data_IF_348929073739
#
_entry.id   IF_348929073739
#
_cell.length_a   1.000
_cell.length_b   1.000
_cell.length_c   1.000
_cell.angle_alpha   90.00
_cell.angle_beta   90.00
_cell.angle_gamma   90.00
#
_symmetry.space_group_name_H-M   'P 1'
#
loop_
_entity.id
_entity.type
_entity.pdbx_description
1 polymer ?
#
# COMPACT_ATOMS: atom_id res chain seq x y z
N UNK A 1 -57.25 17.29 16.37
CA UNK A 1 -56.16 17.77 16.91
C UNK A 1 -55.04 17.14 16.09
N UNK A 2 -54.42 17.12 14.87
CA UNK A 2 -53.69 15.72 13.99
C UNK A 2 -52.56 17.17 13.72
N UNK A 3 -51.41 16.20 15.11
CA UNK A 3 -50.11 16.47 14.79
C UNK A 3 -49.48 16.75 13.66
N UNK A 4 -48.99 17.60 12.55
CA UNK A 4 -48.39 17.86 11.49
C UNK A 4 -47.18 16.55 11.12
N UNK A 5 -47.31 15.82 10.55
CA UNK A 5 -46.04 14.49 10.40
C UNK A 5 -44.90 15.52 9.66
N UNK A 6 -43.73 15.82 10.35
CA UNK A 6 -42.91 16.35 9.72
C UNK A 6 -42.52 15.58 8.68
N UNK A 7 -42.13 17.20 7.57
CA UNK A 7 -41.72 16.31 6.06
C UNK A 7 -40.56 15.62 6.02
N UNK A 8 -40.64 14.86 4.98
CA UNK A 8 -39.30 14.13 4.72
C UNK A 8 -38.84 15.37 3.86
N UNK A 9 -38.12 16.20 5.14
CA UNK A 9 -37.01 17.29 4.58
C UNK A 9 -35.79 16.32 4.89
N UNK A 10 -34.90 16.70 3.95
CA UNK A 10 -33.28 16.09 3.79
C UNK A 10 -32.87 17.10 5.30
N UNK A 11 -32.02 16.09 5.90
CA UNK A 11 -31.60 16.88 7.53
C UNK A 11 -29.66 16.96 6.94
N UNK A 12 -29.30 17.33 5.75
CA UNK A 12 -28.11 17.67 5.33
C UNK A 12 -28.08 18.91 4.76
N UNK A 13 -27.24 19.56 5.13
CA UNK A 13 -26.50 21.63 5.20
C UNK A 13 -25.57 21.11 3.90
N UNK A 14 -25.81 21.64 2.50
CA UNK A 14 -25.28 22.12 1.57
C UNK A 14 -23.85 22.81 2.00
N UNK A 15 -22.97 22.10 2.43
CA UNK A 15 -21.49 23.36 2.98
C UNK A 15 -20.96 23.42 1.46
N UNK A 16 -20.49 22.93 0.61
CA UNK A 16 -19.45 23.31 -0.35
C UNK A 16 -19.46 21.88 -1.36
N UNK A 17 -19.38 22.17 -2.65
CA UNK A 17 -19.41 21.49 -3.95
C UNK A 17 -18.81 22.40 -5.25
N UNK A 18 -17.70 21.53 -5.09
CA UNK A 18 -16.93 21.79 -6.41
C UNK A 18 -16.86 20.70 -7.68
N UNK A 19 -17.62 20.42 -8.71
CA UNK A 19 -17.29 19.36 -9.63
C UNK A 19 -16.30 19.32 -10.91
N UNK A 20 -15.47 20.47 -10.35
CA UNK A 20 -13.73 20.53 -11.23
C UNK A 20 -12.54 19.99 -10.48
N UNK A 21 -12.78 19.24 -9.24
CA UNK A 21 -11.81 18.94 -8.33
C UNK A 21 -11.25 17.73 -9.20
N UNK A 22 -11.40 17.21 -9.76
CA UNK A 22 -11.16 15.88 -10.53
C UNK A 22 -10.31 15.28 -9.54
N UNK A 23 -10.99 14.49 -8.57
CA UNK A 23 -10.28 13.55 -7.61
C UNK A 23 -10.66 11.94 -8.32
N UNK A 24 -9.42 11.44 -8.51
CA UNK A 24 -9.81 9.88 -8.81
C UNK A 24 -9.21 8.87 -7.16
N UNK A 25 -9.79 8.45 -6.62
CA UNK A 25 -9.23 7.72 -5.50
C UNK A 25 -10.49 6.59 -4.91
N UNK A 26 -10.12 5.65 -3.95
CA UNK A 26 -10.80 5.17 -3.18
C UNK A 26 -11.18 5.77 -1.69
N UNK A 27 -12.22 5.65 -1.12
CA UNK A 27 -12.10 5.71 0.67
C UNK A 27 -10.97 5.38 1.36
N UNK A 28 -10.48 4.40 0.97
CA UNK A 28 -9.05 3.63 1.96
C UNK A 28 -7.81 4.46 1.68
N UNK A 29 -7.96 5.18 0.70
CA UNK A 29 -6.84 6.32 0.30
C UNK A 29 -7.15 8.00 0.54
N UNK A 30 -8.31 7.64 1.63
CA UNK A 30 -8.40 9.06 2.10
C UNK A 30 -8.39 9.14 3.82
N UNK A 31 -7.87 10.16 4.02
CA UNK A 31 -7.79 10.39 5.45
C UNK A 31 -8.31 12.11 6.09
N UNK A 32 -8.28 12.33 7.17
CA UNK A 32 -8.54 13.42 7.92
C UNK A 32 -7.69 13.43 9.50
N UNK A 33 -6.99 14.43 8.90
CA UNK A 33 -5.64 14.58 10.18
C UNK A 33 -5.34 16.13 10.42
N UNK A 34 -5.11 16.18 11.45
CA UNK A 34 -4.18 17.65 11.62
C UNK A 34 -2.53 17.54 11.58
N UNK A 35 -1.87 17.58 10.62
CA UNK A 35 -1.05 16.92 9.95
C UNK A 35 0.03 18.75 10.58
N UNK A 36 -0.68 19.49 10.87
CA UNK A 36 0.57 20.66 11.15
C UNK A 36 0.47 20.85 12.62
N UNK A 37 -0.37 20.46 13.43
CA UNK A 37 -0.15 20.49 14.52
C UNK A 37 -1.02 22.22 15.12
N UNK A 38 -2.20 22.69 14.16
CA UNK A 38 -2.71 23.63 14.54
C UNK A 38 -4.41 24.15 14.32
N UNK A 39 -4.44 22.47 15.11
CA UNK A 39 -6.00 22.29 15.46
C UNK A 39 -6.61 22.50 14.33
N UNK A 40 -6.42 22.20 13.17
CA UNK A 40 -7.35 22.33 11.77
C UNK A 40 -6.69 20.86 11.05
N UNK A 41 -7.72 19.92 10.96
CA UNK A 41 -7.73 18.57 9.91
C UNK A 41 -7.75 19.44 8.58
N UNK A 42 -6.61 18.24 7.87
CA UNK A 42 -6.92 18.53 6.73
C UNK A 42 -7.35 16.92 6.59
N UNK A 43 -7.62 17.10 4.77
CA UNK A 43 -8.25 16.39 3.81
C UNK A 43 -7.14 15.62 3.16
N UNK A 44 -6.89 15.03 3.35
CA UNK A 44 -5.56 13.66 2.66
C UNK A 44 -6.12 12.97 1.79
N UNK A 45 -5.94 13.00 0.65
CA UNK A 45 -6.25 12.29 -0.62
C UNK A 45 -5.33 11.45 -1.54
N UNK A 46 -4.97 10.39 -1.75
CA UNK A 46 -4.02 9.86 -2.45
C UNK A 46 -4.80 9.64 -4.22
N UNK A 47 -4.29 10.47 -4.92
CA UNK A 47 -5.44 10.71 -5.90
C UNK A 47 -4.41 9.55 -6.89
N UNK A 48 -4.91 9.15 -7.67
CA UNK A 48 -4.64 7.91 -8.56
C UNK A 48 -4.32 8.66 -10.49
N UNK A 49 -4.51 10.04 -9.82
CA UNK A 49 -4.75 10.11 -11.32
C UNK A 49 -5.79 10.22 -12.13
N UNK A 50 -5.60 10.80 -13.45
CA UNK A 50 -6.33 9.77 -14.84
C UNK A 50 -6.27 9.93 -15.91
N UNK A 51 -4.35 8.91 -15.74
CA UNK A 51 -4.04 8.51 -16.82
C UNK A 51 -2.79 9.38 -17.64
N UNK A 52 -3.92 10.63 -17.83
CA UNK A 52 -2.47 11.49 -18.23
C UNK A 52 -1.50 12.57 -16.87
N UNK A 53 -2.07 12.52 -15.71
CA UNK A 53 -1.77 13.09 -14.56
C UNK A 53 -1.45 11.77 -13.79
N UNK A 54 -0.24 12.01 -12.86
CA UNK A 54 0.80 10.98 -12.08
C UNK A 54 -0.21 10.92 -10.96
N UNK A 55 0.38 9.65 -10.30
CA UNK A 55 -0.39 9.80 -8.84
C UNK A 55 0.15 11.18 -8.00
N UNK A 56 -0.85 11.40 -6.95
CA UNK A 56 -0.52 12.47 -6.04
C UNK A 56 -1.22 12.78 -4.50
N UNK A 57 -0.41 12.61 -3.60
CA UNK A 57 -1.02 13.06 -2.58
C UNK A 57 -1.92 14.47 -2.39
N UNK A 58 -2.92 14.65 -2.11
CA UNK A 58 -3.89 15.98 -2.22
C UNK A 58 -3.89 16.47 -0.93
N UNK A 59 -3.91 17.83 -0.36
CA UNK A 59 -4.15 18.03 1.01
C UNK A 59 -4.81 18.91 0.50
N UNK A 60 -6.11 19.36 1.72
CA UNK A 60 -7.06 20.31 1.19
C UNK A 60 -7.00 20.88 2.57
N UNK A 61 -7.03 21.99 2.49
CA UNK A 61 -7.13 23.01 3.96
C UNK A 61 -8.57 23.50 3.68
N UNK A 62 -9.72 23.77 4.79
CA UNK A 62 -11.09 23.96 4.59
C UNK A 62 -11.41 23.88 2.65
N UNK A 63 -11.49 24.46 1.83
CA UNK A 63 -12.54 24.34 0.63
C UNK A 63 -11.20 24.40 -0.76
N UNK A 64 -9.69 24.84 0.00
CA UNK A 64 -8.63 24.95 -1.24
C UNK A 64 -7.50 23.65 -0.77
N UNK A 65 -6.99 23.55 -2.23
CA UNK A 65 -5.80 22.47 -2.39
C UNK A 65 -5.15 23.38 -1.17
N UNK A 66 -4.18 22.95 -0.65
CA UNK A 66 -3.36 23.36 -0.11
C UNK A 66 -1.46 23.18 -0.45
N UNK A 67 -1.16 22.10 -0.60
CA UNK A 67 -0.26 20.81 -1.25
C UNK A 67 -1.02 20.12 -1.94
N UNK A 68 0.15 19.86 -3.22
CA UNK A 68 0.20 18.63 -3.98
C UNK A 68 1.65 17.95 -3.85
N UNK A 69 1.90 16.26 -3.52
CA UNK A 69 3.25 15.94 -3.55
C UNK A 69 2.64 14.87 -4.44
N UNK A 70 3.89 14.62 -4.93
CA UNK A 70 4.00 13.47 -6.52
C UNK A 70 4.37 12.21 -5.93
N UNK A 71 3.35 11.39 -6.11
CA UNK A 71 3.83 9.90 -5.72
C UNK A 71 3.92 8.74 -6.69
N UNK A 72 4.64 8.11 -6.87
CA UNK A 72 5.36 7.30 -7.50
C UNK A 72 4.57 5.72 -7.53
N UNK A 73 4.02 5.30 -6.92
CA UNK A 73 3.14 3.90 -6.91
C UNK A 73 1.64 4.16 -6.50
N UNK A 74 0.66 3.20 -7.28
CA UNK A 74 -0.50 3.20 -7.13
C UNK A 74 -0.76 2.94 -5.30
N UNK A 75 -1.31 3.74 -4.28
CA UNK A 75 -1.94 3.71 -3.24
C UNK A 75 -2.70 2.66 -2.78
N UNK A 76 -2.69 1.69 -2.00
CA UNK A 76 -3.91 0.95 -1.33
C UNK A 76 -4.21 1.51 -0.53
N UNK A 77 -3.71 2.15 0.84
CA UNK A 77 -4.18 2.86 1.40
C UNK A 77 -3.86 3.59 2.07
N UNK A 78 -4.18 5.07 2.85
CA UNK A 78 -3.38 5.97 3.78
C UNK A 78 -4.16 6.13 4.73
N UNK A 79 -3.35 6.33 6.18
CA UNK A 79 -3.86 6.10 6.97
C UNK A 79 -3.04 7.38 8.05
N UNK A 80 -3.48 8.23 8.95
CA UNK A 80 -3.14 9.30 9.89
C UNK A 80 -2.96 8.23 11.13
N UNK A 81 -1.32 7.87 11.82
CA UNK A 81 -1.34 7.21 12.88
C UNK A 81 -0.81 8.47 14.52
N UNK A 82 -0.52 8.51 15.12
CA UNK A 82 0.05 8.97 16.67
C UNK A 82 1.24 7.87 16.51
N UNK A 83 2.44 7.98 16.27
CA UNK A 83 3.58 7.29 16.62
C UNK A 83 4.31 7.44 18.50
N UNK A 84 3.72 8.64 19.02
CA UNK A 84 4.86 9.20 19.90
C UNK A 84 3.91 9.84 21.05
N UNK A 85 4.04 10.39 22.18
CA UNK A 85 3.65 11.09 23.03
C UNK A 85 4.12 12.78 23.04
N UNK A 86 5.29 12.79 21.69
CA UNK A 86 6.03 13.85 21.89
C UNK A 86 4.71 14.93 21.86
N UNK A 87 4.83 16.91 22.28
CA UNK A 87 4.15 17.47 21.91
C UNK A 87 5.00 18.80 21.39
N UNK A 88 4.34 19.16 20.43
CA UNK A 88 2.56 19.12 19.82
C UNK A 88 2.34 17.42 19.30
N UNK A 89 0.84 16.90 20.09
CA UNK A 89 0.97 15.54 19.56
C UNK A 89 0.39 15.60 17.78
N UNK A 90 1.29 15.64 16.91
CA UNK A 90 1.15 15.55 15.36
C UNK A 90 0.91 14.17 14.90
N UNK A 91 -0.11 13.91 14.21
CA UNK A 91 0.13 12.17 13.66
C UNK A 91 0.87 12.58 12.71
N UNK A 92 1.60 11.18 12.37
CA UNK A 92 2.16 10.93 10.70
C UNK A 92 1.11 10.15 9.49
N UNK A 93 1.29 10.36 8.89
CA UNK A 93 0.49 10.08 8.07
C UNK A 93 1.38 8.80 7.24
N UNK A 94 0.94 7.25 7.09
CA UNK A 94 0.94 6.48 6.39
C UNK A 94 0.49 6.27 5.31
N UNK A 95 1.30 6.41 4.09
CA UNK A 95 0.62 5.67 2.83
C UNK A 95 1.18 4.44 2.29
N UNK A 96 0.04 3.05 1.74
CA UNK A 96 0.80 2.09 1.53
C UNK A 96 0.41 1.85 0.05
N UNK A 97 1.72 1.32 -0.61
CA UNK A 97 1.33 1.70 -1.91
C UNK A 97 2.39 0.31 -2.46
N UNK A 98 1.95 -0.59 -3.10
CA UNK A 98 3.05 -1.72 -3.40
C UNK A 98 3.56 -2.44 -2.45
N UNK A 99 4.19 -2.92 -2.44
CA UNK A 99 5.62 -3.56 -0.92
C UNK A 99 5.68 -2.85 -0.01
N UNK A 100 5.14 -1.36 0.05
CA UNK A 100 5.79 -0.50 1.18
C UNK A 100 5.14 0.66 1.73
N UNK A 101 5.49 0.79 2.67
CA UNK A 101 4.69 2.14 3.40
C UNK A 101 5.50 3.45 2.96
N UNK A 102 5.03 4.37 2.82
CA UNK A 102 5.97 5.76 3.12
C UNK A 102 5.21 6.39 4.24
N UNK A 103 5.89 6.98 5.21
CA UNK A 103 5.98 7.61 6.50
C UNK A 103 5.79 9.43 5.93
N UNK A 104 5.08 10.15 6.21
CA UNK A 104 5.37 11.44 5.80
C UNK A 104 4.81 12.13 7.59
N UNK A 105 5.62 13.13 7.93
CA UNK A 105 5.72 13.96 9.31
C UNK A 105 5.85 15.20 8.69
N UNK A 106 4.53 16.02 9.07
CA UNK A 106 4.57 17.35 8.78
C UNK A 106 4.41 17.43 7.12
N UNK A 107 3.71 16.71 6.38
CA UNK A 107 3.57 16.18 4.83
C UNK A 107 4.89 16.50 3.93
N UNK A 108 6.06 15.91 4.94
CA UNK A 108 7.54 15.56 4.42
C UNK A 108 7.81 14.30 4.57
N UNK A 109 8.59 13.86 3.47
CA UNK A 109 8.72 12.01 3.75
C UNK A 109 9.39 11.93 4.82
N UNK A 110 9.15 10.93 5.68
CA UNK A 110 10.05 10.78 7.29
C UNK A 110 11.05 9.43 7.07
N UNK A 111 9.96 8.47 6.79
CA UNK A 111 10.71 7.11 6.49
C UNK A 111 9.77 6.59 5.54
N UNK A 112 10.63 5.10 4.83
CA UNK A 112 10.04 4.46 3.85
C UNK A 112 10.32 2.95 4.57
N UNK A 113 9.05 1.82 4.82
CA UNK A 113 9.03 0.48 5.39
C UNK A 113 8.69 -0.12 4.33
N UNK A 114 9.55 -1.26 3.80
CA UNK A 114 10.09 -2.20 3.07
C UNK A 114 9.58 -3.66 3.43
N UNK A 115 8.35 -4.24 3.11
CA UNK A 115 8.35 -5.57 3.49
C UNK A 115 9.26 -6.46 3.41
N UNK A 116 9.29 -7.26 4.25
CA UNK A 116 10.35 -8.30 3.92
C UNK A 116 10.03 -9.62 2.37
N UNK A 117 11.25 -10.06 1.89
CA UNK A 117 10.70 -10.38 0.64
C UNK A 117 10.39 -12.29 1.67
N UNK A 118 9.40 -12.95 0.51
CA UNK A 118 9.05 -14.24 1.32
C UNK A 118 10.12 -14.93 0.36
N UNK A 119 10.67 -16.01 1.61
CA UNK A 119 10.95 -17.63 1.06
C UNK A 119 10.60 -17.66 0.00
N UNK A 120 11.33 -18.54 -1.22
CA UNK A 120 10.44 -18.81 -2.53
C UNK A 120 10.56 -20.42 -2.42
N UNK A 121 10.05 -20.90 -3.49
CA UNK A 121 9.66 -22.37 -3.38
C UNK A 121 11.12 -22.85 -3.59
N UNK A 122 11.42 -23.74 -2.79
CA UNK A 122 12.92 -24.88 -2.85
C UNK A 122 13.34 -24.94 -4.50
N UNK A 123 12.00 -25.67 -4.99
CA UNK A 123 11.83 -26.10 -6.28
C UNK A 123 12.15 -25.14 -7.64
N UNK A 124 12.12 -24.02 -7.33
CA UNK A 124 12.16 -22.78 -8.39
C UNK A 124 13.51 -22.44 -8.43
N UNK A 125 13.80 -22.45 -7.04
CA UNK A 125 15.13 -22.07 -6.69
C UNK A 125 16.40 -23.30 -7.17
N UNK A 126 15.64 -23.98 -7.14
CA UNK A 126 16.69 -25.48 -7.61
C UNK A 126 16.78 -25.50 -9.60
N UNK A 127 15.49 -25.09 -10.05
CA UNK A 127 14.57 -24.70 -11.47
C UNK A 127 16.12 -23.81 -12.13
N UNK A 128 16.18 -22.74 -11.21
CA UNK A 128 17.01 -21.51 -11.73
C UNK A 128 18.40 -22.07 -11.47
N UNK A 129 19.19 -22.90 -10.55
CA UNK A 129 20.28 -23.32 -10.61
C UNK A 129 20.55 -24.64 -11.45
N UNK A 130 19.95 -25.43 -11.72
CA UNK A 130 20.05 -26.39 -12.28
C UNK A 130 19.83 -26.96 -14.16
N UNK A 131 18.98 -26.21 -14.18
CA UNK A 131 18.82 -25.39 -15.69
C UNK A 131 20.15 -25.61 -16.79
N UNK A 132 20.46 -26.45 -17.91
CA UNK A 132 21.48 -25.85 -17.95
C UNK A 132 21.59 -24.49 -19.46
N UNK A 133 20.30 -24.93 -20.11
CA UNK A 133 20.02 -23.75 -21.08
C UNK A 133 18.52 -22.64 -20.78
N UNK A 134 18.42 -22.16 -21.17
CA UNK A 134 17.24 -20.91 -21.32
C UNK A 134 15.79 -21.92 -21.89
N UNK A 135 15.67 -22.44 -22.95
CA UNK A 135 14.70 -23.16 -23.52
C UNK A 135 14.36 -24.04 -22.35
N UNK A 136 15.28 -25.17 -21.92
CA UNK A 136 14.47 -25.83 -20.59
C UNK A 136 14.36 -25.17 -19.25
N UNK A 137 15.20 -23.73 -18.98
CA UNK A 137 14.51 -23.19 -17.98
C UNK A 137 12.86 -22.46 -18.15
N UNK A 138 12.87 -21.88 -19.35
CA UNK A 138 11.13 -22.06 -19.67
C UNK A 138 10.05 -22.78 -19.97
N UNK A 139 10.38 -24.41 -20.00
CA UNK A 139 9.80 -25.62 -20.17
C UNK A 139 9.51 -25.54 -18.97
N UNK A 140 10.71 -25.92 -17.66
CA UNK A 140 10.59 -26.39 -16.48
C UNK A 140 9.55 -25.26 -15.29
N UNK A 141 9.98 -23.73 -15.84
CA UNK A 141 9.36 -22.82 -14.87
C UNK A 141 7.50 -22.71 -15.71
N UNK A 142 7.72 -22.97 -17.08
CA UNK A 142 6.31 -23.23 -17.39
C UNK A 142 5.32 -24.52 -16.52
N UNK A 143 6.00 -25.61 -16.99
CA UNK A 143 5.41 -26.94 -15.72
C UNK A 143 5.42 -26.42 -14.39
N UNK A 144 5.90 -25.83 -13.78
CA UNK A 144 5.72 -25.33 -12.27
C UNK A 144 4.66 -24.01 -12.50
N UNK A 145 4.55 -23.22 -13.25
CA UNK A 145 3.60 -22.30 -13.06
C UNK A 145 2.36 -22.38 -13.55
N UNK A 146 2.37 -23.55 -14.11
CA UNK A 146 1.16 -24.65 -14.25
C UNK A 146 0.39 -25.63 -12.85
N UNK A 147 1.39 -26.15 -12.15
CA UNK A 147 1.24 -26.54 -10.91
C UNK A 147 0.80 -26.09 -10.01
N UNK A 148 1.62 -24.90 -9.74
CA UNK A 148 1.56 -23.66 -8.76
C UNK A 148 0.56 -22.71 -8.84
N UNK A 149 0.72 -22.42 -10.38
CA UNK A 149 -0.01 -20.82 -10.62
C UNK A 149 0.90 -19.90 -10.61
N UNK A 150 0.47 -19.37 -11.99
CA UNK A 150 1.58 -18.17 -12.79
C UNK A 150 2.34 -16.97 -11.79
N UNK A 151 0.80 -16.49 -11.10
CA UNK A 151 0.79 -15.39 -10.21
C UNK A 151 1.96 -15.76 -8.66
N UNK A 152 2.04 -17.17 -8.49
CA UNK A 152 3.10 -17.75 -7.29
C UNK A 152 4.35 -17.79 -6.84
N UNK A 153 4.57 -18.12 -9.06
CA UNK A 153 6.43 -17.47 -8.83
C UNK A 153 7.10 -16.05 -8.52
N UNK A 154 8.02 -16.13 -8.46
CA UNK A 154 9.00 -15.18 -8.41
C UNK A 154 8.65 -14.04 -9.48
N UNK A 155 8.91 -12.78 -9.01
CA UNK A 155 8.64 -11.73 -10.08
C UNK A 155 10.00 -11.61 -11.15
N UNK A 156 10.98 -12.48 -11.27
CA UNK A 156 12.26 -12.82 -11.84
C UNK A 156 11.76 -13.79 -12.57
N UNK A 157 10.88 -15.05 -12.64
CA UNK A 157 10.43 -16.61 -13.05
C UNK A 157 9.14 -15.65 -14.00
N UNK A 158 8.57 -14.71 -13.21
CA UNK A 158 7.07 -14.40 -14.17
C UNK A 158 7.66 -13.47 -15.37
N UNK A 159 8.51 -12.46 -15.25
CA UNK A 159 9.64 -11.82 -16.27
C UNK A 159 9.85 -12.49 -17.13
N UNK A 160 10.63 -13.31 -16.58
CA UNK A 160 11.02 -14.40 -17.66
C UNK A 160 10.31 -15.66 -18.89
N UNK A 161 9.24 -15.17 -18.18
CA UNK A 161 8.02 -16.56 -18.71
C UNK A 161 7.51 -15.29 -20.05
N UNK A 162 7.84 -13.84 -19.88
CA UNK A 162 6.91 -12.63 -20.52
C UNK A 162 7.95 -12.70 -21.55
N UNK A 163 9.36 -12.54 -21.58
CA UNK A 163 10.07 -12.32 -22.40
C UNK A 163 9.82 -13.58 -23.89
N UNK A 164 9.75 -12.90 -24.98
CA UNK A 164 9.48 -13.70 -26.52
C UNK A 164 10.80 -14.04 -26.85
N UNK A 165 11.41 -13.45 -27.20
CA UNK A 165 12.77 -13.98 -27.74
C UNK A 165 13.92 -14.93 -26.70
N UNK A 166 14.31 -16.19 -27.57
CA UNK A 166 15.78 -16.59 -26.48
C UNK A 166 16.76 -15.90 -26.12
N UNK A 167 17.28 -14.66 -27.31
CA UNK A 167 18.30 -13.79 -27.26
C UNK A 167 18.11 -12.66 -25.79
N UNK A 168 16.74 -12.20 -25.80
CA UNK A 168 16.33 -11.49 -24.62
C UNK A 168 16.40 -12.23 -23.12
N UNK A 169 16.12 -13.71 -23.26
CA UNK A 169 15.78 -14.12 -22.19
C UNK A 169 17.86 -15.06 -21.71
N UNK A 170 18.17 -15.01 -22.76
CA UNK A 170 20.13 -15.32 -22.30
C UNK A 170 20.42 -14.34 -21.75
N UNK A 171 20.20 -13.05 -22.13
CA UNK A 171 20.57 -11.57 -21.30
C UNK A 171 19.91 -11.86 -20.06
N UNK A 172 18.95 -11.66 -19.64
CA UNK A 172 18.13 -11.68 -18.41
C UNK A 172 18.60 -12.74 -17.72
N UNK A 173 18.80 -13.84 -18.13
CA UNK A 173 19.42 -14.87 -17.06
C UNK A 173 20.92 -14.30 -16.77
N UNK A 174 21.20 -14.26 -17.72
CA UNK A 174 22.79 -13.82 -17.36
C UNK A 174 23.23 -12.49 -16.72
N UNK A 175 22.34 -11.34 -16.85
CA UNK A 175 22.16 -10.21 -15.89
C UNK A 175 21.98 -10.41 -14.31
N UNK A 176 20.99 -11.72 -14.05
CA UNK A 176 20.80 -12.37 -12.73
C UNK A 176 20.73 -13.04 -12.26
N UNK A 177 21.88 -14.03 -12.66
CA UNK A 177 22.48 -15.00 -12.55
C UNK A 177 23.37 -14.93 -10.57
N UNK A 178 23.42 -14.03 -10.49
CA UNK A 178 24.22 -13.35 -8.48
C UNK A 178 22.79 -12.99 -8.13
N UNK A 179 21.70 -12.70 -8.28
CA UNK A 179 20.54 -11.82 -7.72
C UNK A 179 19.71 -13.08 -7.04
N UNK A 180 19.73 -13.40 -5.71
CA UNK A 180 18.85 -14.30 -5.00
C UNK A 180 17.43 -13.67 -5.22
N UNK A 181 16.34 -14.90 -5.82
CA UNK A 181 15.36 -14.64 -5.92
C UNK A 181 14.57 -14.58 -4.72
N UNK A 182 13.97 -13.29 -4.82
CA UNK A 182 12.91 -13.08 -3.64
C UNK A 182 11.33 -13.15 -3.87
N UNK A 183 10.48 -13.43 -3.68
CA UNK A 183 9.07 -13.06 -4.01
C UNK A 183 9.00 -11.92 -3.03
N UNK A 184 8.30 -10.85 -3.24
CA UNK A 184 7.83 -9.62 -3.36
C UNK A 184 6.27 -9.98 -2.97
N UNK A 185 6.03 -9.42 -1.68
CA UNK A 185 4.25 -9.44 -1.72
C UNK A 185 3.69 -7.29 -1.82
N UNK A 186 2.36 -7.28 -2.15
CA UNK A 186 1.75 -6.21 -2.05
C UNK A 186 1.11 -5.87 -0.97
N UNK A 187 0.93 -4.74 -0.72
CA UNK A 187 -0.22 -4.37 0.42
C UNK A 187 -0.93 -3.97 -0.52
N UNK A 188 -2.62 -5.07 0.30
CA UNK A 188 -3.38 -4.70 -0.14
C UNK A 188 -5.02 -3.87 0.23
N UNK A 189 -4.43 -4.06 1.83
CA UNK A 189 -5.53 -2.98 3.33
C UNK A 189 -3.98 -2.86 4.44
N UNK A 190 -5.16 -1.38 4.81
CA UNK A 190 -3.76 -1.20 5.65
C UNK A 190 -5.04 -0.38 6.95
N UNK A 191 -4.42 -0.75 7.91
CA UNK A 191 -5.41 -0.10 9.44
C UNK A 191 -5.03 0.67 10.63
N UNK A 192 -5.07 1.32 11.38
CA UNK A 192 -4.54 2.09 12.42
C UNK A 192 -5.17 1.19 13.33
N UNK A 193 -4.27 0.57 14.61
CA UNK A 193 -4.81 -0.70 15.84
C UNK A 193 -4.36 0.43 16.98
N UNK A 194 -4.98 0.70 17.99
CA UNK A 194 -5.04 1.85 18.81
C UNK A 194 -4.07 1.04 20.10
N UNK A 195 -2.98 0.57 20.22
CA UNK A 195 -1.51 -0.03 21.31
C UNK A 195 -2.57 0.50 22.73
N UNK A 196 -3.04 1.37 23.26
CA UNK A 196 -3.80 1.23 24.62
C UNK A 196 -5.29 1.78 24.62
N UNK A 197 -5.32 2.89 25.30
CA UNK A 197 -7.08 3.52 25.70
C UNK A 197 -7.27 3.83 24.81
N UNK A 198 -8.87 3.68 24.37
CA UNK A 198 -9.52 4.72 23.00
C UNK A 198 -9.72 6.16 23.38
N UNK A 199 -8.32 6.36 22.92
CA UNK A 199 -8.43 8.12 23.16
C UNK A 199 -8.34 8.44 21.75
N UNK A 200 -8.67 9.56 21.26
CA UNK A 200 -8.30 10.24 19.94
C UNK A 200 -7.28 9.85 19.14
N UNK A 201 -6.13 10.42 20.33
CA UNK A 201 -5.28 10.71 20.13
C UNK A 201 -3.70 9.53 20.70
N UNK A 202 -4.28 8.35 20.84
CA UNK A 202 -3.33 7.04 21.51
C UNK A 202 -2.61 6.70 20.26
N UNK A 203 -1.70 6.44 21.12
CA UNK A 203 -0.50 5.49 19.82
C UNK A 203 -1.06 4.52 19.33
N UNK A 204 -0.53 4.80 18.08
CA UNK A 204 -1.45 3.12 16.93
C UNK A 204 -0.95 2.65 16.62
N UNK A 205 -0.47 1.30 16.71
CA UNK A 205 -0.13 0.43 15.59
C UNK A 205 -0.41 0.41 14.06
N UNK A 206 0.13 -0.04 13.51
CA UNK A 206 -0.41 -0.29 11.64
C UNK A 206 -0.45 -1.83 11.82
N UNK A 207 -1.57 -1.97 11.11
CA UNK A 207 -1.75 -3.51 10.75
C UNK A 207 -1.73 -3.12 8.82
N UNK A 208 -0.98 -3.89 8.83
CA UNK A 208 -0.87 -4.44 7.27
C UNK A 208 -1.52 -5.73 6.31
N UNK A 209 -2.38 -5.98 5.56
CA UNK A 209 -2.39 -7.11 5.18
C UNK A 209 -2.04 -7.20 3.67
N UNK A 210 -1.63 -8.05 3.09
CA UNK A 210 -1.17 -8.42 2.03
C UNK A 210 -1.57 -9.53 1.22
N UNK A 211 -1.03 -9.61 -0.17
CA UNK A 211 -1.71 -10.59 -1.30
C UNK A 211 -1.53 -11.98 -1.10
N UNK A 212 -0.59 -11.92 -0.36
CA UNK A 212 0.18 -13.56 0.09
C UNK A 212 -0.94 -14.56 1.62
N UNK A 213 -2.07 -13.63 1.21
CA UNK A 213 -2.59 -14.15 3.08
C UNK A 213 -1.83 -13.63 3.97
N UNK A 214 -1.03 -12.59 4.64
CA UNK A 214 -0.67 -12.70 6.13
C UNK A 214 -0.75 -10.96 5.87
N UNK A 215 -0.81 -11.02 7.35
CA UNK A 215 -1.25 -9.71 8.44
C UNK A 215 0.26 -9.50 9.11
N UNK A 216 0.94 -8.04 8.91
CA UNK A 216 1.83 -7.28 9.90
C UNK A 216 1.19 -6.67 10.85
N UNK A 217 1.73 -6.74 11.58
CA UNK A 217 1.30 -5.53 12.50
C UNK A 217 2.93 -4.90 12.76
N UNK A 218 3.02 -3.56 12.81
CA UNK A 218 4.09 -2.49 12.92
C UNK A 218 4.15 -1.66 14.43
N UNK A 219 5.01 -1.23 14.59
CA UNK A 219 5.37 -0.87 16.06
C UNK A 219 5.13 0.53 15.20
N UNK A 220 4.76 1.36 16.02
CA UNK A 220 4.65 3.08 16.10
C UNK A 220 5.81 3.88 15.84
N UNK A 221 6.84 3.33 17.15
CA UNK A 221 7.83 4.20 16.73
C UNK A 221 9.17 3.57 16.29
N UNK A 222 9.10 2.71 16.31
CA UNK A 222 10.32 1.76 15.13
C UNK A 222 10.08 1.53 13.91
N UNK A 223 8.99 1.09 13.45
CA UNK A 223 8.39 0.89 11.95
C UNK A 223 8.60 -1.03 11.77
N UNK A 224 9.27 -1.50 12.75
CA UNK A 224 9.44 -2.70 12.45
C UNK A 224 7.96 -3.85 12.89
N UNK A 225 8.46 -4.55 12.68
CA UNK A 225 7.55 -5.97 12.43
C UNK A 225 7.34 -6.48 13.69
N UNK A 226 6.20 -6.19 14.53
CA UNK A 226 5.90 -7.00 16.30
C UNK A 226 5.58 -8.28 15.94
N UNK A 227 4.57 -8.51 14.83
CA UNK A 227 4.13 -10.08 15.01
C UNK A 227 3.97 -10.24 13.43
N UNK A 228 3.65 -11.72 12.96
CA UNK A 228 3.37 -11.68 11.35
C UNK A 228 2.33 -13.01 11.78
N UNK A 229 1.26 -13.09 11.25
CA UNK A 229 0.30 -13.67 11.02
C UNK A 229 -0.28 -14.82 9.79
N UNK A 230 -0.95 -15.83 9.42
CA UNK A 230 -1.50 -16.15 8.52
C UNK A 230 -3.13 -15.99 8.43
N UNK A 231 -3.25 -15.75 7.30
CA UNK A 231 -5.03 -15.63 7.03
C UNK A 231 -5.35 -16.85 5.91
N UNK A 232 -6.06 -17.65 6.30
CA UNK A 232 -7.17 -18.33 5.60
C UNK A 232 -6.94 -17.97 3.63
N UNK A 233 -7.29 -16.51 3.56
CA UNK A 233 -7.50 -15.91 2.26
C UNK A 233 -7.01 -14.38 2.08
N UNK A 234 -6.77 -13.45 1.26
CA UNK A 234 -6.48 -12.52 1.10
C UNK A 234 -7.44 -11.53 1.44
N UNK A 235 -7.10 -10.55 2.31
CA UNK A 235 -7.45 -9.35 3.14
C UNK A 235 -8.31 -8.62 2.19
N UNK A 236 -8.65 -7.66 1.99
CA UNK A 236 -9.27 -6.39 1.45
C UNK A 236 -10.02 -5.05 2.08
N UNK A 237 -10.36 -4.15 2.44
CA UNK A 237 -10.91 -3.14 2.63
C UNK A 237 -12.37 -3.31 2.29
#
# INVERSE_FOLDING_TARGET
MTIPRRSNANPWIDAFHDSRAAVNTFPSCMTLADTAGDKENRLIIADFGDGYSLVKLRVYKGTHLENEIPFSDLPSATVAIYTDYNTPRIPALAVAAGSQVFFYKNMRPYFKFSLPGEDESSLETDIWKTAPDVIQLGKLLSDLSSDLGYSNLSTQSQNFLRLKTDEEREEFVTSRKLAELKKQTVITCMSPLPKSLPDEKAISCLVLATESCKLFILDPEGFTIVKEYKTPDVAVH
#
